data_IF_753037942699
#
_entry.id   IF_753037942699
#
_cell.length_a   1.000
_cell.length_b   1.000
_cell.length_c   1.000
_cell.angle_alpha   90.00
_cell.angle_beta   90.00
_cell.angle_gamma   90.00
#
_symmetry.space_group_name_H-M   'P 1'
#
loop_
_entity.id
_entity.type
_entity.pdbx_description
1 polymer ?
#
# COMPACT_ATOMS: atom_id res chain seq x y z
N UNK A 1 -7.86 -13.02 14.80
CA UNK A 1 -8.78 -12.33 15.07
C UNK A 1 -9.07 -11.82 13.70
N UNK A 2 -10.48 -12.53 13.84
CA UNK A 2 -11.68 -12.59 12.68
C UNK A 2 -12.24 -10.89 12.18
N UNK A 3 -12.06 -10.53 10.88
CA UNK A 3 -12.27 -9.05 10.63
C UNK A 3 -13.94 -8.74 10.67
N UNK A 4 -14.69 -9.93 10.63
CA UNK A 4 -15.90 -9.51 11.02
C UNK A 4 -16.17 -9.01 12.56
N UNK A 5 -15.78 -9.93 13.58
CA UNK A 5 -15.53 -9.75 15.04
C UNK A 5 -15.03 -8.46 15.67
N UNK A 6 -14.26 -7.91 14.43
CA UNK A 6 -13.53 -6.46 15.03
C UNK A 6 -14.39 -5.53 14.30
N UNK A 7 -15.11 -5.49 13.07
CA UNK A 7 -16.16 -4.84 12.23
C UNK A 7 -17.32 -4.43 13.89
N UNK A 8 -17.66 -5.65 14.08
CA UNK A 8 -19.16 -5.66 14.81
C UNK A 8 -18.53 -4.92 16.67
N UNK A 9 -17.14 -4.73 16.65
CA UNK A 9 -16.62 -3.91 18.14
C UNK A 9 -16.51 -2.93 17.77
N UNK A 10 -16.21 -2.52 16.44
CA UNK A 10 -16.03 -0.79 15.91
C UNK A 10 -16.97 0.31 15.99
N UNK A 11 -18.45 -0.96 15.33
CA UNK A 11 -19.73 -0.30 15.55
C UNK A 11 -20.01 1.03 14.29
N UNK A 12 -20.10 2.65 13.94
CA UNK A 12 -20.40 2.99 13.32
C UNK A 12 -19.24 3.81 12.96
N UNK A 13 -18.20 3.45 13.95
CA UNK A 13 -17.09 4.29 13.49
C UNK A 13 -16.21 3.24 12.05
N UNK A 14 -16.55 2.09 12.81
CA UNK A 14 -15.74 0.92 11.40
C UNK A 14 -16.28 1.37 10.03
N UNK A 15 -16.91 2.11 9.69
CA UNK A 15 -17.87 2.27 8.46
C UNK A 15 -17.23 2.90 7.64
N UNK A 16 -16.66 2.75 6.48
CA UNK A 16 -15.73 3.27 5.56
C UNK A 16 -15.74 4.84 5.12
N UNK A 17 -17.40 4.75 4.87
CA UNK A 17 -18.33 6.18 4.89
C UNK A 17 -17.67 6.93 5.97
N UNK A 18 -17.99 6.26 7.42
CA UNK A 18 -17.65 7.73 8.32
C UNK A 18 -16.62 7.83 8.64
N UNK A 19 -15.21 7.05 8.66
CA UNK A 19 -13.89 7.08 8.81
C UNK A 19 -13.81 8.27 7.47
N UNK A 20 -14.31 7.68 6.09
CA UNK A 20 -13.92 8.83 5.49
C UNK A 20 -14.08 10.18 5.78
N UNK A 21 -15.22 10.50 5.62
CA UNK A 21 -16.11 11.73 6.47
C UNK A 21 -15.39 12.56 7.23
N UNK A 22 -15.07 11.59 8.74
CA UNK A 22 -13.82 11.72 9.94
C UNK A 22 -12.73 12.40 9.27
N UNK A 23 -11.81 11.90 8.73
CA UNK A 23 -10.58 12.34 8.23
C UNK A 23 -10.70 13.39 7.39
N UNK A 24 -11.94 13.30 6.03
CA UNK A 24 -11.64 14.60 5.24
C UNK A 24 -11.76 15.31 6.22
N UNK A 25 -12.98 15.63 6.78
CA UNK A 25 -12.84 16.75 7.94
C UNK A 25 -12.00 17.53 8.56
N UNK A 26 -10.99 16.33 9.00
CA UNK A 26 -10.23 17.07 10.25
C UNK A 26 -9.57 17.25 9.21
N UNK A 27 -8.67 16.58 8.05
CA UNK A 27 -7.60 16.95 7.09
C UNK A 27 -7.95 18.62 6.62
N UNK A 28 -9.37 18.57 5.68
CA UNK A 28 -9.62 19.64 5.73
C UNK A 28 -9.83 20.88 6.49
N UNK A 29 -9.94 20.99 7.46
CA UNK A 29 -9.73 22.17 8.78
C UNK A 29 -8.58 22.32 8.85
N UNK A 30 -7.83 21.41 9.03
CA UNK A 30 -6.26 21.14 9.25
C UNK A 30 -5.41 22.30 7.88
N UNK A 31 -6.11 22.01 6.76
CA UNK A 31 -5.09 22.38 5.39
C UNK A 31 -6.07 23.81 5.16
N UNK A 32 -7.16 24.08 6.28
CA UNK A 32 -7.17 25.38 6.09
C UNK A 32 -7.94 25.77 5.06
N UNK A 33 -9.03 24.73 4.17
CA UNK A 33 -9.53 24.94 3.32
C UNK A 33 -11.55 25.53 3.83
N UNK A 34 -11.42 25.94 4.91
CA UNK A 34 -12.67 26.58 5.11
C UNK A 34 -13.34 25.55 5.57
N UNK A 35 -14.63 26.06 6.03
CA UNK A 35 -15.67 25.10 6.49
C UNK A 35 -16.15 23.94 5.39
N UNK A 36 -16.62 25.14 4.06
CA UNK A 36 -17.47 24.02 2.74
C UNK A 36 -16.14 23.91 2.43
N UNK A 37 -15.49 24.20 2.30
CA UNK A 37 -14.19 22.98 1.46
C UNK A 37 -14.09 22.11 2.27
N UNK A 38 -13.84 21.82 3.51
CA UNK A 38 -13.45 20.67 4.41
C UNK A 38 -14.88 19.29 4.25
N UNK A 39 -15.55 19.91 4.29
CA UNK A 39 -16.96 18.94 4.17
C UNK A 39 -16.84 19.05 2.47
N UNK A 40 -16.52 19.65 2.12
CA UNK A 40 -16.72 19.12 0.33
C UNK A 40 -15.77 17.53 0.76
N UNK A 41 -14.21 17.98 1.20
CA UNK A 41 -13.07 16.96 1.60
C UNK A 41 -13.53 15.65 2.13
N UNK A 42 -14.45 15.91 3.11
CA UNK A 42 -15.41 14.44 3.58
C UNK A 42 -16.33 13.86 3.01
N UNK A 43 -16.85 14.80 2.16
CA UNK A 43 -17.44 13.48 1.94
C UNK A 43 -17.22 13.18 0.73
N UNK A 44 -16.17 13.34 -0.24
CA UNK A 44 -14.91 12.96 -1.25
C UNK A 44 -14.46 11.82 -0.59
N UNK A 45 -13.78 11.73 0.47
CA UNK A 45 -13.21 11.08 0.65
C UNK A 45 -13.83 9.64 1.77
N UNK A 46 -15.02 9.88 2.20
CA UNK A 46 -16.13 8.91 2.71
C UNK A 46 -16.84 8.05 0.91
N UNK A 47 -17.10 8.65 0.03
CA UNK A 47 -17.24 8.34 -1.14
C UNK A 47 -16.14 7.41 -1.74
N UNK A 48 -14.85 8.18 -1.93
CA UNK A 48 -13.63 6.95 -2.17
C UNK A 48 -13.73 5.77 -1.20
N UNK A 49 -13.28 6.00 0.09
CA UNK A 49 -13.32 4.65 1.08
C UNK A 49 -14.41 3.96 1.14
N UNK A 50 -15.71 3.91 0.28
CA UNK A 50 -16.88 3.46 0.04
C UNK A 50 -17.10 2.55 -0.91
N UNK A 51 -16.32 3.05 -2.16
CA UNK A 51 -16.31 2.56 -3.60
C UNK A 51 -15.12 1.86 -3.80
N UNK A 52 -13.82 2.35 -3.53
CA UNK A 52 -12.85 1.85 -3.85
C UNK A 52 -12.73 0.16 -3.71
N UNK A 53 -12.91 -0.55 -2.18
CA UNK A 53 -13.27 -1.79 -2.12
C UNK A 53 -14.71 -2.24 -2.63
N UNK A 54 -15.98 -2.04 -3.19
CA UNK A 54 -16.87 -2.13 -3.77
C UNK A 54 -16.08 -2.65 -5.10
N UNK A 55 -15.91 -1.39 -6.26
CA UNK A 55 -14.78 -1.50 -7.43
C UNK A 55 -13.94 -2.70 -7.34
N UNK A 56 -13.14 -3.03 -6.60
CA UNK A 56 -11.76 -3.65 -6.49
C UNK A 56 -12.26 -4.98 -6.42
N UNK A 57 -13.35 -5.40 -5.52
CA UNK A 57 -14.42 -6.79 -5.74
C UNK A 57 -14.95 -7.22 -6.75
N UNK A 58 -15.26 -5.82 -7.76
CA UNK A 58 -16.24 -6.22 -8.82
C UNK A 58 -15.17 -6.55 -10.01
N UNK A 59 -13.68 -5.79 -9.85
CA UNK A 59 -12.76 -5.91 -10.83
C UNK A 59 -12.26 -7.49 -10.81
N UNK A 60 -11.99 -7.73 -9.20
CA UNK A 60 -11.54 -9.11 -8.62
C UNK A 60 -12.19 -10.42 -9.34
N UNK A 61 -13.85 -10.22 -9.46
CA UNK A 61 -15.16 -11.28 -9.78
C UNK A 61 -14.81 -11.38 -11.23
N UNK A 62 -14.51 -10.67 -12.02
CA UNK A 62 -14.41 -10.08 -13.47
C UNK A 62 -13.14 -10.69 -13.95
N UNK A 63 -12.35 -10.68 -13.34
CA UNK A 63 -10.47 -11.14 -13.62
C UNK A 63 -10.47 -12.61 -13.22
N UNK A 64 -11.12 -12.70 -12.15
CA UNK A 64 -11.06 -14.50 -11.56
C UNK A 64 -10.70 -15.48 -13.03
N UNK A 65 -12.10 -15.62 -13.61
CA UNK A 65 -12.36 -16.81 -14.68
C UNK A 65 -11.05 -16.65 -15.82
N UNK A 66 -10.62 -15.34 -16.38
CA UNK A 66 -9.59 -15.22 -17.18
C UNK A 66 -8.60 -15.75 -16.53
N UNK A 67 -8.19 -15.33 -15.65
CA UNK A 67 -7.25 -15.84 -14.58
C UNK A 67 -6.77 -17.40 -14.52
N UNK A 68 -7.97 -18.07 -13.95
CA UNK A 68 -8.11 -19.21 -14.37
C UNK A 68 -8.18 -20.09 -15.42
N UNK A 69 -8.40 -19.54 -16.51
CA UNK A 69 -8.60 -20.21 -17.83
C UNK A 69 -6.57 -20.03 -18.71
N UNK A 70 -6.06 -18.68 -18.38
CA UNK A 70 -4.75 -18.43 -18.96
C UNK A 70 -3.90 -20.04 -17.67
N UNK A 71 -4.50 -20.23 -16.73
CA UNK A 71 -3.35 -21.17 -15.52
C UNK A 71 -3.98 -22.66 -16.22
N UNK A 72 -4.98 -22.59 -16.76
CA UNK A 72 -5.56 -24.31 -17.55
C UNK A 72 -5.04 -23.97 -18.39
N UNK A 73 -4.82 -22.98 -19.70
CA UNK A 73 -3.83 -23.02 -20.47
C UNK A 73 -2.73 -23.11 -20.63
N UNK A 74 -1.73 -22.78 -19.44
CA UNK A 74 -0.22 -22.75 -19.26
C UNK A 74 -0.27 -24.18 -18.70
N UNK A 75 -0.73 -24.85 -17.87
CA UNK A 75 -1.22 -26.01 -17.27
C UNK A 75 -1.14 -27.37 -18.42
N UNK A 76 -2.13 -27.19 -19.24
CA UNK A 76 -2.19 -28.14 -20.22
C UNK A 76 -0.82 -27.54 -21.57
N UNK A 77 -0.36 -26.58 -21.89
CA UNK A 77 0.72 -26.38 -22.74
C UNK A 77 2.28 -26.32 -21.90
N UNK A 78 2.39 -26.70 -20.73
CA UNK A 78 3.53 -27.40 -20.05
C UNK A 78 3.43 -28.15 -18.98
N UNK A 79 2.46 -29.04 -19.56
CA UNK A 79 2.57 -30.78 -18.87
C UNK A 79 3.51 -31.47 -18.42
N UNK A 80 4.10 -31.93 -16.80
CA UNK A 80 5.20 -32.36 -16.83
C UNK A 80 6.01 -31.49 -15.61
N UNK A 81 5.63 -29.81 -16.46
CA UNK A 81 6.58 -29.04 -14.62
C UNK A 81 5.65 -28.12 -14.35
N UNK A 82 6.24 -28.11 -12.91
CA UNK A 82 5.81 -27.17 -12.15
C UNK A 82 5.53 -25.45 -12.77
N UNK A 83 4.54 -25.02 -12.70
CA UNK A 83 4.27 -23.67 -13.17
C UNK A 83 3.91 -22.38 -12.54
N UNK A 84 4.39 -22.17 -11.94
CA UNK A 84 4.26 -21.13 -11.05
C UNK A 84 3.34 -19.49 -11.96
N UNK A 85 2.40 -19.68 -11.64
CA UNK A 85 1.41 -18.13 -12.10
C UNK A 85 1.17 -17.47 -11.52
N UNK A 86 1.82 -16.39 -12.05
CA UNK A 86 2.10 -14.66 -11.02
C UNK A 86 1.08 -14.08 -11.48
N UNK A 87 -0.46 -14.15 -10.77
CA UNK A 87 -1.58 -13.56 -10.25
C UNK A 87 -1.23 -11.61 -10.03
N UNK A 88 -2.01 -10.93 -10.42
CA UNK A 88 -1.98 -9.93 -9.99
C UNK A 88 -2.83 -9.27 -8.51
N UNK A 89 -2.52 -8.53 -7.92
CA UNK A 89 -3.18 -7.76 -6.97
C UNK A 89 -4.50 -7.93 -6.58
N UNK A 90 -5.44 -7.70 -7.73
CA UNK A 90 -7.11 -7.52 -7.55
C UNK A 90 -7.52 -9.25 -7.34
N UNK A 91 -7.00 -9.99 -7.67
CA UNK A 91 -7.45 -11.59 -7.32
C UNK A 91 -7.32 -11.45 -6.23
N UNK A 92 -6.88 -10.67 -5.10
CA UNK A 92 -6.61 -11.08 -3.83
C UNK A 92 -7.49 -9.74 -2.49
N UNK A 93 -8.23 -8.29 -3.79
CA UNK A 93 -8.65 -7.49 -3.58
C UNK A 93 -9.65 -8.15 -2.81
N UNK A 94 -10.38 -9.49 -3.17
CA UNK A 94 -11.38 -10.10 -2.83
C UNK A 94 -11.40 -10.35 -1.25
N UNK A 95 -10.60 -10.13 -0.26
CA UNK A 95 -10.43 -10.69 0.59
C UNK A 95 -10.45 -9.50 1.66
N UNK A 96 -11.97 -9.61 2.93
CA UNK A 96 -12.08 -8.70 3.51
C UNK A 96 -10.98 -8.13 4.58
N UNK A 97 -9.97 -9.05 5.33
CA UNK A 97 -8.90 -8.94 5.84
C UNK A 97 -7.66 -7.67 5.11
N UNK A 98 -7.68 -8.00 4.41
CA UNK A 98 -7.16 -6.53 2.74
C UNK A 98 -7.98 -4.88 3.18
N UNK A 99 -8.91 -5.12 3.34
CA UNK A 99 -9.69 -4.14 3.25
C UNK A 99 -9.74 -3.00 4.79
N UNK A 100 -10.10 -4.37 5.68
CA UNK A 100 -10.19 -3.67 7.32
C UNK A 100 -8.73 -3.32 7.50
N UNK A 101 -7.30 -3.90 7.29
CA UNK A 101 -6.06 -3.74 7.44
C UNK A 101 -5.78 -2.49 7.18
N UNK A 102 -5.91 -2.00 5.59
CA UNK A 102 -6.25 -0.43 4.94
C UNK A 102 -6.67 0.49 6.11
N UNK A 103 -7.60 0.04 6.23
CA UNK A 103 -9.00 1.15 6.45
C UNK A 103 -8.40 1.25 8.55
N UNK A 104 -8.04 0.37 8.81
CA UNK A 104 -7.37 0.82 10.06
C UNK A 104 -5.91 1.52 10.30
N UNK A 105 -5.23 0.87 9.53
CA UNK A 105 -4.14 2.10 9.05
C UNK A 105 -3.57 3.53 8.69
N UNK A 106 -5.06 3.51 7.95
CA UNK A 106 -5.32 5.05 7.42
C UNK A 106 -5.40 6.19 8.99
N UNK A 107 -5.76 6.18 9.41
CA UNK A 107 -5.48 6.85 10.86
C UNK A 107 -4.17 7.00 11.40
N UNK A 108 -3.41 6.07 11.46
CA UNK A 108 -2.48 5.88 11.50
C UNK A 108 -1.35 6.59 10.82
N UNK A 109 -1.27 6.24 9.61
CA UNK A 109 -0.36 6.95 8.26
C UNK A 109 -0.82 8.49 8.24
N UNK A 110 -1.62 8.98 8.71
CA UNK A 110 -2.21 10.28 8.27
C UNK A 110 -1.76 10.91 9.63
N UNK A 111 -1.61 10.31 10.93
CA UNK A 111 -0.98 10.88 12.63
C UNK A 111 0.40 10.86 11.41
N UNK A 112 1.36 9.80 11.42
CA UNK A 112 2.59 9.89 11.35
C UNK A 112 3.10 11.02 9.98
N UNK A 113 1.71 10.64 9.21
CA UNK A 113 2.22 12.29 8.32
C UNK A 113 2.59 13.25 8.33
N UNK A 114 2.24 13.70 9.62
CA UNK A 114 1.83 15.31 10.26
C UNK A 114 3.02 14.91 10.93
N UNK A 115 3.34 14.14 11.99
CA UNK A 115 4.11 13.95 13.10
C UNK A 115 5.91 13.80 12.38
N UNK A 116 5.93 13.49 11.67
CA UNK A 116 7.45 13.00 11.22
C UNK A 116 8.41 13.91 10.35
N UNK A 117 9.27 14.10 11.39
CA UNK A 117 10.18 15.64 10.74
C UNK A 117 10.64 15.40 9.26
N UNK A 118 10.28 16.29 8.88
CA UNK A 118 10.80 16.72 6.90
C UNK A 118 9.61 15.98 6.15
N UNK A 119 8.55 15.35 6.88
CA UNK A 119 8.09 15.00 5.78
C UNK A 119 7.33 16.03 5.18
N UNK A 120 6.82 16.31 3.94
CA UNK A 120 6.47 17.01 2.75
C UNK A 120 5.06 16.32 2.65
N UNK A 121 4.66 15.38 2.37
CA UNK A 121 3.72 14.42 1.75
C UNK A 121 2.77 14.25 2.78
N UNK A 122 1.85 14.52 2.64
CA UNK A 122 -0.02 14.09 3.28
C UNK A 122 -0.28 13.17 1.60
N UNK A 123 -0.26 12.18 2.46
CA UNK A 123 -1.08 10.64 1.31
C UNK A 123 -2.51 10.69 1.00
N UNK A 124 -3.31 11.94 1.07
CA UNK A 124 -4.73 12.08 0.83
C UNK A 124 -4.67 11.18 -0.69
N UNK A 125 -4.28 11.81 -1.72
CA UNK A 125 -4.56 10.95 -2.77
C UNK A 125 -4.71 9.88 -3.07
N UNK A 126 -3.42 9.14 -2.22
CA UNK A 126 -3.48 7.44 -2.40
C UNK A 126 -3.57 6.40 -0.76
N UNK A 127 -4.20 7.45 0.21
CA UNK A 127 -4.51 6.83 1.30
C UNK A 127 -5.25 5.42 1.25
N UNK A 128 -5.89 4.94 -0.07
CA UNK A 128 -6.46 3.20 0.09
C UNK A 128 -5.62 2.35 -0.61
N UNK A 129 -5.11 2.94 -1.57
CA UNK A 129 -3.64 2.36 -2.19
C UNK A 129 -2.61 2.05 -1.31
N UNK A 130 -2.52 1.33 -0.15
CA UNK A 130 -1.70 0.90 0.43
C UNK A 130 -0.66 -0.71 -0.34
N UNK A 131 0.11 0.21 -0.59
CA UNK A 131 1.13 -1.29 -0.95
C UNK A 131 1.58 -2.08 -0.32
N UNK A 132 1.60 -2.01 1.07
CA UNK A 132 2.30 -2.66 2.06
C UNK A 132 0.98 -3.99 2.08
N UNK A 133 -0.58 -3.94 2.14
CA UNK A 133 -1.18 -4.39 2.45
C UNK A 133 -1.18 -5.69 1.71
N UNK A 134 -0.78 -5.87 0.28
CA UNK A 134 -1.05 -7.24 -0.41
C UNK A 134 0.44 -7.51 -0.24
N UNK A 135 1.26 -7.57 -0.13
CA UNK A 135 2.53 -8.19 1.11
C UNK A 135 2.46 -8.86 2.37
N UNK A 136 1.85 -7.76 3.71
CA UNK A 136 1.37 -8.34 4.66
C UNK A 136 0.51 -9.68 4.77
N UNK A 137 -0.82 -9.28 4.21
CA UNK A 137 -2.16 -10.48 3.67
C UNK A 137 -1.35 -12.07 3.59
N UNK A 138 -0.16 -11.96 2.69
CA UNK A 138 0.21 -12.78 2.42
C UNK A 138 1.86 -13.36 3.17
N UNK A 139 2.26 -12.52 3.42
CA UNK A 139 3.15 -12.95 4.26
C UNK A 139 2.83 -13.59 5.73
N UNK A 140 1.92 -12.94 5.95
CA UNK A 140 1.22 -12.97 7.70
C UNK A 140 -0.37 -14.50 7.70
N UNK A 141 -0.41 -14.84 6.06
CA UNK A 141 -1.55 -15.52 6.36
C UNK A 141 -2.98 -14.48 6.70
N UNK A 142 -2.97 -13.39 5.92
CA UNK A 142 -4.03 -12.89 6.86
C UNK A 142 -4.46 -12.44 8.05
N UNK A 143 -3.59 -12.80 8.68
CA UNK A 143 -3.22 -12.39 10.27
C UNK A 143 -3.51 -10.59 10.53
N UNK A 144 -5.15 -10.21 10.66
CA UNK A 144 -5.46 -8.66 10.65
C UNK A 144 -4.17 -8.16 11.87
N UNK A 145 -4.33 -8.94 12.78
CA UNK A 145 -2.98 -8.17 13.62
C UNK A 145 -1.42 -7.65 12.92
N UNK A 146 -1.25 -8.92 12.80
CA UNK A 146 0.17 -8.47 11.87
C UNK A 146 0.48 -7.83 10.63
N UNK A 147 -1.02 -7.72 9.82
CA UNK A 147 -0.78 -7.10 8.69
C UNK A 147 -0.63 -5.36 9.17
N UNK A 148 -1.54 -4.78 10.18
CA UNK A 148 -1.96 -3.91 10.94
C UNK A 148 -0.37 -3.61 11.36
N UNK A 149 0.28 -4.32 12.11
CA UNK A 149 1.86 -3.86 12.62
C UNK A 149 2.50 -3.81 11.36
N UNK A 150 2.38 -4.47 10.33
CA UNK A 150 3.54 -4.17 9.27
C UNK A 150 2.90 -2.67 8.63
N UNK A 151 2.08 -2.32 8.80
CA UNK A 151 1.48 -1.21 7.86
C UNK A 151 1.90 0.26 9.15
N UNK A 152 2.11 0.18 10.34
CA UNK A 152 2.41 0.95 10.98
C UNK A 152 4.06 1.03 11.18
N UNK A 153 4.60 -0.28 11.16
CA UNK A 153 6.10 0.23 10.96
C UNK A 153 6.88 0.28 9.00
N UNK A 154 6.14 0.12 8.65
CA UNK A 154 6.26 0.38 7.25
C UNK A 154 5.71 2.36 6.48
N UNK A 155 4.81 2.25 8.01
CA UNK A 155 4.40 4.00 7.15
C UNK A 155 5.30 4.96 7.27
N UNK A 156 5.94 5.11 7.94
CA UNK A 156 7.27 5.92 7.79
C UNK A 156 8.39 5.54 6.85
N UNK A 157 8.62 4.56 6.37
CA UNK A 157 9.32 4.41 5.24
C UNK A 157 8.50 4.79 3.88
N UNK A 158 7.45 4.50 3.90
CA UNK A 158 6.65 5.11 2.90
C UNK A 158 6.79 6.73 2.41
N UNK A 159 6.22 7.24 3.76
CA UNK A 159 6.41 8.80 3.60
C UNK A 159 7.54 9.20 3.51
N UNK A 160 8.66 8.91 4.10
CA UNK A 160 10.19 8.98 3.72
C UNK A 160 10.49 9.37 1.97
N UNK A 161 10.09 7.76 1.81
CA UNK A 161 10.53 7.49 0.31
C UNK A 161 9.61 8.96 -0.69
N UNK A 162 8.61 9.13 -0.07
CA UNK A 162 7.39 9.81 -0.95
C UNK A 162 7.74 10.89 -1.00
N UNK A 163 8.50 11.78 0.00
CA UNK A 163 9.02 12.73 0.18
C UNK A 163 10.66 13.06 0.01
N UNK A 164 11.31 12.18 -0.07
CA UNK A 164 12.55 12.22 -1.11
C UNK A 164 12.30 12.12 -3.01
N UNK A 165 11.97 11.22 -2.92
CA UNK A 165 11.27 11.33 -4.42
C UNK A 165 10.14 12.08 -5.34
N UNK A 166 9.36 13.09 -4.33
CA UNK A 166 8.55 13.80 -5.02
C UNK A 166 9.34 15.41 -5.25
N UNK A 167 10.63 15.59 -5.12
CA UNK A 167 11.74 16.91 -5.96
C UNK A 167 11.56 16.01 -6.76
N UNK A 168 12.38 14.83 -7.31
CA UNK A 168 12.69 14.44 -8.71
C UNK A 168 11.68 14.07 -9.41
N UNK A 169 10.58 13.49 -8.85
CA UNK A 169 9.44 13.83 -9.96
C UNK A 169 9.05 14.64 -10.72
N UNK A 170 8.56 15.62 -9.62
CA UNK A 170 8.41 17.50 -10.25
C UNK A 170 9.42 17.55 -10.74
N UNK A 171 10.87 17.63 -10.84
CA UNK A 171 11.58 18.03 -11.73
C UNK A 171 11.42 17.34 -12.83
N UNK A 172 11.66 15.90 -13.20
CA UNK A 172 11.13 15.41 -13.93
C UNK A 172 10.14 15.94 -15.40
N UNK A 173 9.30 15.88 -14.93
CA UNK A 173 7.57 16.42 -15.14
C UNK A 173 7.74 17.54 -16.01
N UNK A 174 8.48 18.15 -14.88
CA UNK A 174 8.61 19.83 -15.68
C UNK A 174 9.64 19.96 -16.85
N UNK A 175 10.95 19.62 -16.83
CA UNK A 175 11.86 18.89 -17.54
C UNK A 175 11.33 18.19 -18.91
N UNK A 176 10.32 17.46 -18.94
CA UNK A 176 9.96 16.55 -19.73
C UNK A 176 8.55 17.00 -20.54
N UNK A 177 8.00 18.56 -19.99
CA UNK A 177 6.67 19.08 -19.78
C UNK A 177 5.88 17.50 -19.87
N UNK A 178 5.58 16.36 -19.14
CA UNK A 178 4.79 15.67 -19.06
C UNK A 178 3.46 15.92 -18.18
N UNK A 179 3.55 17.11 -17.21
CA UNK A 179 2.55 17.69 -16.49
C UNK A 179 3.12 18.93 -16.01
N UNK A 180 1.59 19.70 -15.95
CA UNK A 180 2.20 21.23 -15.57
C UNK A 180 2.31 21.54 -14.33
N UNK A 181 2.98 21.49 -13.22
CA UNK A 181 2.82 20.95 -11.42
C UNK A 181 2.42 22.84 -11.25
N UNK A 182 1.67 23.22 -10.87
CA UNK A 182 1.72 24.13 -10.20
C UNK A 182 2.57 25.15 -8.95
N UNK A 183 3.04 26.34 -9.10
CA UNK A 183 4.57 26.92 -8.26
C UNK A 183 3.76 26.91 -6.76
N UNK A 184 5.11 26.41 -6.26
CA UNK A 184 4.49 25.62 -4.80
C UNK A 184 3.90 24.44 -4.20
N UNK A 185 3.84 23.67 -5.40
CA UNK A 185 3.43 22.33 -5.47
C UNK A 185 4.22 21.41 -6.12
N UNK A 186 3.71 20.06 -5.31
CA UNK A 186 5.19 18.98 -5.45
C UNK A 186 4.32 17.87 -6.28
N UNK A 187 5.03 16.76 -7.26
CA UNK A 187 4.24 15.28 -7.71
C UNK A 187 4.46 14.68 -6.86
N UNK A 188 3.70 14.13 -5.90
CA UNK A 188 4.40 13.13 -5.00
C UNK A 188 3.59 11.75 -5.45
N UNK A 189 3.94 10.68 -4.98
CA UNK A 189 3.70 9.16 -5.08
C UNK A 189 3.60 8.40 -3.59
N UNK A 190 2.57 8.91 -2.69
CA UNK A 190 3.19 7.96 -1.62
C UNK A 190 3.44 6.93 -1.34
N UNK A 191 2.70 6.14 -2.34
CA UNK A 191 2.44 4.68 -1.76
C UNK A 191 3.13 3.73 -3.32
N UNK A 192 4.46 4.43 -3.26
CA UNK A 192 5.43 3.57 -4.19
C UNK A 192 6.05 2.42 -3.72
N UNK A 193 5.98 0.85 -4.26
CA UNK A 193 6.35 0.10 -4.10
C UNK A 193 7.80 -0.13 -3.92
N UNK A 194 8.12 -0.70 -2.64
CA UNK A 194 9.65 -0.16 -2.32
C UNK A 194 10.35 0.94 -2.09
N UNK A 195 10.28 1.56 -1.43
CA UNK A 195 10.86 3.20 -0.77
C UNK A 195 12.24 2.92 -0.79
N UNK A 196 12.55 1.68 0.10
CA UNK A 196 13.42 1.50 0.75
C UNK A 196 14.86 0.76 -0.10
N UNK A 197 14.17 0.42 -1.06
CA UNK A 197 15.15 -0.59 -1.89
C UNK A 197 15.58 0.41 -3.02
N UNK A 198 14.69 1.33 -3.73
CA UNK A 198 14.66 2.24 -4.29
C UNK A 198 15.63 3.63 -4.13
N UNK A 199 15.46 3.80 -2.41
CA UNK A 199 16.24 4.98 -2.07
C UNK A 199 17.78 4.55 -2.09
N UNK A 200 18.01 3.28 -1.46
CA UNK A 200 18.83 2.82 -1.54
C UNK A 200 20.15 2.31 -3.01
N UNK A 201 19.03 2.21 -4.15
CA UNK A 201 19.69 1.97 -5.73
C UNK A 201 20.13 3.52 -5.65
N UNK A 202 18.74 3.82 -5.70
CA UNK A 202 19.38 5.89 -6.49
C UNK A 202 20.54 6.19 -5.50
N UNK A 203 20.74 6.23 -4.00
CA UNK A 203 21.85 6.64 -3.27
C UNK A 203 23.42 6.22 -3.29
N UNK A 204 23.03 4.25 -3.67
CA UNK A 204 24.06 3.79 -4.56
C UNK A 204 24.88 3.78 -5.08
N UNK A 205 24.08 4.09 -5.97
CA UNK A 205 24.90 4.77 -7.62
C UNK A 205 25.32 6.05 -7.34
N UNK A 206 24.88 6.70 -6.89
CA UNK A 206 25.79 8.19 -6.23
C UNK A 206 26.79 8.05 -5.73
N UNK A 207 27.60 6.65 -5.47
CA UNK A 207 28.63 6.58 -4.72
C UNK A 207 28.38 6.33 -2.89
N UNK A 208 27.46 6.88 -2.36
CA UNK A 208 27.02 6.43 -0.47
C UNK A 208 27.45 4.93 -0.47
N UNK A 209 28.52 5.07 0.55
CA UNK A 209 28.94 3.45 0.92
C UNK A 209 28.16 3.24 2.39
N UNK A 210 27.40 4.17 2.59
CA UNK A 210 26.27 3.63 3.59
C UNK A 210 25.37 3.27 2.70
N UNK A 211 24.68 3.48 1.45
CA UNK A 211 23.51 3.22 1.31
C UNK A 211 24.24 1.43 0.46
N UNK A 212 24.79 1.42 0.23
CA UNK A 212 25.61 0.30 -0.49
C UNK A 212 25.78 -1.13 1.12
N UNK A 213 26.37 -0.62 2.00
CA UNK A 213 26.38 -1.46 3.40
C UNK A 213 25.03 -1.84 3.26
N UNK A 214 23.96 -0.67 3.59
CA UNK A 214 22.67 -1.70 3.56
C UNK A 214 21.93 -2.09 2.55
N UNK A 215 22.59 -1.63 1.15
CA UNK A 215 21.64 -2.89 0.11
C UNK A 215 22.27 -3.97 0.24
N UNK A 216 23.44 -4.46 0.51
CA UNK A 216 23.86 -5.77 0.67
C UNK A 216 23.10 -6.36 2.07
N UNK A 217 23.16 -5.38 3.26
CA UNK A 217 22.37 -5.79 4.40
C UNK A 217 20.96 -6.23 3.93
N UNK A 218 20.37 -5.85 3.02
CA UNK A 218 18.56 -5.71 2.17
C UNK A 218 18.88 -7.15 1.68
N UNK A 219 19.66 -7.08 0.87
CA UNK A 219 19.96 -8.95 0.33
C UNK A 219 20.09 -10.01 0.70
N UNK A 220 20.93 -9.83 2.09
CA UNK A 220 21.14 -10.57 2.61
C UNK A 220 20.32 -11.15 3.67
N UNK A 221 19.17 -10.04 4.45
CA UNK A 221 18.00 -10.67 5.21
C UNK A 221 17.05 -10.64 4.46
N UNK A 222 17.08 -10.48 2.72
CA UNK A 222 15.95 -10.99 1.51
C UNK A 222 16.38 -13.18 1.50
N UNK A 223 17.18 -12.91 1.63
CA UNK A 223 17.83 -14.08 1.57
C UNK A 223 17.48 -14.97 2.72
N UNK A 224 17.88 -14.99 3.76
CA UNK A 224 17.86 -15.46 4.56
C UNK A 224 16.03 -15.67 5.26
N UNK A 225 15.27 -14.24 5.24
CA UNK A 225 13.56 -14.60 4.69
C UNK A 225 13.34 -15.80 3.80
N UNK A 226 13.74 -15.96 2.90
CA UNK A 226 13.60 -16.66 1.82
C UNK A 226 13.57 -18.33 2.09
N UNK A 227 14.77 -18.19 2.58
CA UNK A 227 15.28 -19.66 2.92
C UNK A 227 14.42 -20.27 4.20
N UNK A 228 14.03 -19.15 5.05
CA UNK A 228 13.35 -19.25 5.89
C UNK A 228 11.77 -19.89 5.42
N UNK A 229 11.23 -19.53 4.65
CA UNK A 229 9.83 -19.70 4.25
C UNK A 229 9.80 -20.58 3.05
N UNK A 230 11.02 -21.05 2.71
CA UNK A 230 11.23 -22.23 1.87
C UNK A 230 11.16 -23.57 2.81
N UNK A 231 11.83 -23.42 4.20
CA UNK A 231 11.46 -24.66 5.34
C UNK A 231 9.95 -24.55 5.66
N UNK A 232 9.48 -23.48 6.09
CA UNK A 232 8.12 -23.52 6.32
C UNK A 232 7.35 -23.94 5.49
N UNK A 233 7.25 -23.55 4.17
CA UNK A 233 6.57 -24.62 3.21
C UNK A 233 6.63 -26.09 2.59
N UNK A 234 7.98 -26.52 2.90
CA UNK A 234 8.39 -27.57 2.66
C UNK A 234 7.69 -28.54 4.10
N UNK A 235 7.55 -27.97 5.00
CA UNK A 235 6.94 -28.13 6.45
C UNK A 235 5.36 -28.64 5.94
N UNK A 236 4.71 -27.39 4.95
CA UNK A 236 2.90 -27.80 4.93
C UNK A 236 2.89 -28.88 3.86
N UNK A 237 3.93 -29.51 2.93
CA UNK A 237 3.71 -30.49 1.83
C UNK A 237 3.65 -31.63 2.96
N UNK A 238 4.72 -31.50 3.67
CA UNK A 238 4.89 -33.04 4.33
C UNK A 238 3.83 -33.25 5.56
N UNK A 239 2.23 -32.87 5.77
CA UNK A 239 1.36 -33.11 6.85
C UNK A 239 0.09 -32.93 5.70
#
# INVERSE_FOLDING_TARGET
MDADALKEKIGIFGENSVMGGIIGLLLGLAAGYGVAGSLQLAVQAATALTLFPMVSKLFSQALSPISEAISDFMKKRFEGKEVFIGLDWPILAGRNELWVAVIITIPVLLILAIILPGNIVLPFAGIINLSFVVGALLLTNANLGRMIFHGIVSAPLFLYGATYFAQYITRLANETGAANVPDGKLLSWSTFEGPEIRYLFATGFSGNILSIILLIVWFALFYWMYTSKKKYNQSLEKG
#
